data_IF_200533166403
#
_entry.id   IF_200533166403
#
_cell.length_a   1.000
_cell.length_b   1.000
_cell.length_c   1.000
_cell.angle_alpha   90.00
_cell.angle_beta   90.00
_cell.angle_gamma   90.00
#
_symmetry.space_group_name_H-M   'P 1'
#
loop_
_entity.id
_entity.type
_entity.pdbx_description
1 polymer ?
#
# COMPACT_ATOMS: atom_id res chain seq x y z
N UNK A 1 17.38 -0.90 28.41
CA UNK A 1 17.73 0.40 28.29
C UNK A 1 15.71 0.88 28.68
N UNK A 2 15.63 2.25 29.68
CA UNK A 2 14.43 2.60 29.69
C UNK A 2 14.50 3.54 28.86
N UNK A 3 13.36 3.82 27.68
CA UNK A 3 13.03 5.34 27.07
C UNK A 3 13.11 6.29 27.94
N UNK A 4 13.97 7.76 27.86
CA UNK A 4 13.82 8.32 28.58
C UNK A 4 13.11 9.80 27.60
N UNK A 5 12.68 10.51 28.24
CA UNK A 5 12.07 11.58 27.42
C UNK A 5 11.21 11.51 25.91
N UNK A 6 10.55 10.51 26.58
CA UNK A 6 9.40 10.47 25.18
C UNK A 6 8.85 11.91 24.67
N UNK A 7 8.18 11.72 23.45
CA UNK A 7 7.41 12.40 23.21
C UNK A 7 6.07 12.62 22.43
N UNK A 8 5.29 12.76 22.41
CA UNK A 8 3.99 12.69 21.48
C UNK A 8 4.27 13.61 20.06
N UNK A 9 4.63 12.87 18.95
CA UNK A 9 4.67 13.25 17.78
C UNK A 9 3.01 13.85 16.97
N UNK A 10 2.37 12.80 17.05
CA UNK A 10 1.13 13.11 16.11
C UNK A 10 -0.24 11.99 17.38
N UNK A 11 -1.32 12.57 17.96
CA UNK A 11 -2.42 12.04 18.09
C UNK A 11 -3.55 12.68 17.89
N UNK A 12 -4.79 11.49 17.91
CA UNK A 12 -6.09 12.12 17.25
C UNK A 12 -6.26 10.90 15.63
N UNK A 13 -5.63 9.79 16.38
CA UNK A 13 -6.08 9.07 14.86
C UNK A 13 -6.75 7.84 15.40
N UNK A 14 -7.48 7.46 16.51
CA UNK A 14 -8.32 6.64 16.62
C UNK A 14 -9.55 6.19 15.97
N UNK A 15 -9.77 5.33 15.33
CA UNK A 15 -11.32 4.83 15.07
C UNK A 15 -11.44 3.16 14.65
N UNK A 16 -12.77 3.27 14.69
CA UNK A 16 -12.63 1.33 14.33
C UNK A 16 -12.23 1.06 13.20
N UNK A 17 -12.72 -0.85 12.74
CA UNK A 17 -12.04 -1.36 11.43
C UNK A 17 -10.17 -1.10 11.34
N UNK A 18 -10.08 -0.07 10.46
CA UNK A 18 -8.46 0.08 9.99
C UNK A 18 -7.84 0.89 11.46
N UNK A 19 -7.02 -0.31 11.68
CA UNK A 19 -6.32 0.57 13.07
C UNK A 19 -5.04 0.45 12.79
N UNK A 20 -4.08 0.29 12.12
CA UNK A 20 -3.03 0.72 12.03
C UNK A 20 -2.59 1.93 11.35
N UNK A 21 -1.45 2.51 12.02
CA UNK A 21 -0.78 3.59 11.26
C UNK A 21 0.48 3.72 10.90
N UNK A 22 0.93 3.30 9.61
CA UNK A 22 1.93 3.35 9.01
C UNK A 22 2.79 4.78 9.24
N UNK A 23 4.00 4.45 9.72
CA UNK A 23 4.93 5.71 9.91
C UNK A 23 5.97 5.53 8.52
N UNK A 24 6.26 6.76 7.96
CA UNK A 24 7.43 6.95 6.97
C UNK A 24 8.26 8.03 7.17
N UNK A 25 9.44 8.30 7.59
CA UNK A 25 10.36 9.52 7.77
C UNK A 25 11.03 9.47 6.44
N UNK A 26 10.64 10.83 5.78
CA UNK A 26 11.27 10.97 4.40
C UNK A 26 12.44 10.93 4.05
N UNK A 27 13.10 10.39 3.35
CA UNK A 27 14.76 10.69 3.35
C UNK A 27 15.20 11.45 2.70
N UNK A 28 14.52 12.25 2.13
CA UNK A 28 14.12 13.43 0.91
C UNK A 28 14.39 14.51 1.64
N UNK A 29 13.41 14.18 2.81
CA UNK A 29 13.05 15.65 3.80
C UNK A 29 13.23 15.16 5.13
N UNK A 30 14.42 15.11 5.66
CA UNK A 30 14.29 14.41 7.04
C UNK A 30 13.59 14.94 8.30
N UNK A 31 13.10 15.90 8.06
CA UNK A 31 12.05 16.35 9.25
C UNK A 31 10.72 16.79 9.09
N UNK A 32 10.85 15.76 8.03
CA UNK A 32 9.11 15.10 7.41
C UNK A 32 8.46 13.59 8.26
N UNK A 33 7.68 13.76 8.53
CA UNK A 33 6.81 12.60 9.19
C UNK A 33 5.63 12.56 8.12
N UNK A 34 5.39 10.92 7.78
CA UNK A 34 4.39 10.70 6.73
C UNK A 34 3.71 9.42 7.65
N UNK A 35 2.36 9.78 8.00
CA UNK A 35 1.67 8.81 8.36
C UNK A 35 0.19 8.89 7.81
N UNK A 36 -0.03 7.25 7.37
CA UNK A 36 -1.05 6.75 7.03
C UNK A 36 -2.14 6.28 8.33
N UNK A 37 -3.19 6.88 7.59
CA UNK A 37 -4.86 6.47 8.60
C UNK A 37 -5.84 5.86 7.30
N UNK A 38 -6.12 4.69 7.62
CA UNK A 38 -7.65 4.17 6.90
C UNK A 38 -8.40 4.54 7.34
N UNK A 39 -9.67 4.27 7.23
CA UNK A 39 -11.13 4.37 7.01
C UNK A 39 -11.93 3.57 8.02
N UNK A 40 -12.56 4.02 9.05
CA UNK A 40 -13.47 3.34 10.09
C UNK A 40 -14.25 2.39 9.56
N UNK A 41 -14.58 2.54 8.53
CA UNK A 41 -15.38 1.07 8.09
C UNK A 41 -14.73 0.49 6.52
N UNK A 42 -15.38 -0.34 6.11
CA UNK A 42 -15.46 -0.86 4.58
C UNK A 42 -15.80 -0.43 3.52
N UNK A 43 -17.02 0.61 3.62
CA UNK A 43 -17.16 1.96 2.98
C UNK A 43 -18.11 2.88 3.99
N UNK A 44 -16.43 3.84 4.04
CA UNK A 44 -16.84 4.97 5.41
C UNK A 44 -16.84 6.46 4.11
N UNK A 45 -18.60 6.34 3.89
CA UNK A 45 -18.93 7.53 2.84
C UNK A 45 -18.28 8.40 3.14
N UNK A 46 -18.16 8.84 4.52
CA UNK A 46 -17.28 10.32 5.56
C UNK A 46 -16.37 10.77 4.54
N UNK A 47 -15.45 9.56 4.09
CA UNK A 47 -13.95 9.66 3.93
C UNK A 47 -14.21 10.67 2.79
N UNK A 48 -15.00 10.83 2.05
CA UNK A 48 -15.09 11.29 0.55
C UNK A 48 -14.55 13.09 1.03
N UNK A 49 -14.96 13.41 2.13
CA UNK A 49 -14.36 14.76 2.76
C UNK A 49 -13.29 15.03 3.29
N UNK A 50 -12.28 15.41 2.67
CA UNK A 50 -10.77 15.12 3.23
C UNK A 50 -10.65 15.94 4.72
N UNK A 51 -11.52 16.91 5.43
CA UNK A 51 -11.83 17.15 7.05
C UNK A 51 -12.18 16.17 7.89
N UNK A 52 -12.78 14.88 7.46
CA UNK A 52 -13.39 13.74 8.20
C UNK A 52 -11.91 13.37 8.53
N UNK A 53 -10.74 13.17 7.89
CA UNK A 53 -9.43 12.86 8.25
C UNK A 53 -9.11 11.78 8.11
N UNK A 54 -9.86 10.49 7.06
CA UNK A 54 -10.16 8.68 7.40
C UNK A 54 -9.50 8.63 6.11
N UNK A 55 -8.85 7.54 5.86
CA UNK A 55 -8.86 7.36 4.31
C UNK A 55 -7.24 8.18 3.57
N UNK A 56 -6.65 8.28 4.44
CA UNK A 56 -5.40 9.67 4.50
C UNK A 56 -4.65 9.38 4.88
N UNK A 57 -3.52 9.77 4.15
CA UNK A 57 -1.89 9.92 4.25
C UNK A 57 -1.87 11.81 4.45
N UNK A 58 -0.94 11.75 5.73
CA UNK A 58 -0.97 13.09 5.92
C UNK A 58 0.77 13.50 6.48
N UNK A 59 1.58 14.32 6.59
CA UNK A 59 2.58 14.68 6.55
C UNK A 59 2.94 15.57 7.54
N UNK A 60 3.45 15.59 8.83
CA UNK A 60 4.04 16.51 9.94
C UNK A 60 5.42 16.65 9.90
N UNK A 61 5.94 18.09 10.32
CA UNK A 61 7.78 18.33 11.05
C UNK A 61 7.35 18.08 12.04
N UNK A 62 8.11 16.43 12.20
CA UNK A 62 7.99 16.05 13.60
C UNK A 62 9.33 16.65 14.26
N UNK A 63 10.24 17.97 13.84
CA UNK A 63 11.40 18.68 14.26
C UNK A 63 10.76 20.25 14.95
N UNK A 64 9.74 20.31 14.60
CA UNK A 64 8.86 21.74 15.50
C UNK A 64 7.53 21.48 15.92
N UNK A 65 7.62 20.32 17.04
CA UNK A 65 6.35 19.95 17.92
C UNK A 65 5.32 20.94 18.37
N UNK A 66 4.28 20.95 18.84
CA UNK A 66 3.68 21.84 19.51
C UNK A 66 3.92 21.83 20.89
N UNK A 67 3.95 22.86 21.69
CA UNK A 67 4.48 23.37 23.03
C UNK A 67 3.56 22.34 23.67
N UNK A 68 3.93 22.15 24.98
CA UNK A 68 3.61 20.93 26.08
C UNK A 68 3.47 19.81 25.98
N UNK A 69 3.86 19.23 24.85
CA UNK A 69 4.49 17.39 24.89
C UNK A 69 2.97 17.01 24.89
N UNK A 70 1.86 17.78 23.52
CA UNK A 70 0.76 17.62 23.40
C UNK A 70 0.68 16.58 21.45
N UNK A 71 1.79 16.92 21.13
CA UNK A 71 2.03 16.51 19.81
C UNK A 71 0.73 17.31 18.81
N UNK A 72 0.79 16.92 17.57
CA UNK A 72 -0.02 17.37 16.16
C UNK A 72 -0.93 16.71 16.31
N UNK A 73 -2.38 17.47 16.53
CA UNK A 73 -3.76 16.47 16.22
C UNK A 73 -3.54 15.99 14.63
N UNK A 74 -3.70 15.15 14.01
CA UNK A 74 -3.90 13.94 12.82
C UNK A 74 -4.94 15.01 12.01
N UNK A 75 -6.03 15.08 12.36
CA UNK A 75 -6.93 15.23 11.82
C UNK A 75 -7.35 17.10 11.73
N UNK A 76 -6.39 17.90 12.55
CA UNK A 76 -6.36 19.31 12.04
C UNK A 76 -4.95 19.83 12.08
N UNK A 77 -4.04 19.36 12.50
CA UNK A 77 -2.65 20.05 12.08
C UNK A 77 -1.72 19.50 11.09
N UNK A 78 -2.37 18.03 10.22
CA UNK A 78 -0.97 17.57 9.16
C UNK A 78 -1.68 17.86 7.85
N UNK A 79 -0.25 18.18 7.13
CA UNK A 79 -0.83 18.49 5.79
C UNK A 79 -1.24 17.62 5.10
N UNK A 80 -2.28 17.25 4.21
CA UNK A 80 -2.79 16.18 3.36
C UNK A 80 -1.85 15.74 2.14
N UNK A 81 -1.54 15.02 2.05
CA UNK A 81 -0.67 14.29 1.01
C UNK A 81 -1.50 13.87 0.41
N UNK A 82 -2.42 12.58 0.86
CA UNK A 82 -3.55 12.09 -0.36
C UNK A 82 -5.07 11.75 0.43
N UNK A 83 -5.77 11.71 -0.19
CA UNK A 83 -7.56 11.32 0.43
C UNK A 83 -8.13 10.14 -0.51
N UNK A 84 -9.13 9.69 0.14
CA UNK A 84 -9.69 8.84 -0.67
C UNK A 84 -9.12 7.77 -1.19
N UNK A 85 -8.15 7.24 0.01
CA UNK A 85 -7.72 6.37 0.43
C UNK A 85 -7.44 5.30 1.21
N UNK A 86 -8.10 3.75 1.05
CA UNK A 86 -9.09 3.09 2.02
C UNK A 86 -8.34 2.63 2.77
N UNK A 87 -6.83 2.04 2.94
CA UNK A 87 -5.90 1.71 4.13
C UNK A 87 -4.44 1.47 3.06
N UNK A 88 -4.14 2.55 3.77
CA UNK A 88 -2.57 3.01 2.98
C UNK A 88 -1.91 2.01 4.02
N UNK A 89 -1.13 0.88 4.10
CA UNK A 89 -0.70 0.12 5.00
C UNK A 89 0.77 0.06 4.84
N UNK A 90 1.07 -0.15 3.35
CA UNK A 90 2.57 -0.58 2.86
C UNK A 90 3.17 1.58 2.01
N UNK A 91 3.83 2.17 2.61
CA UNK A 91 4.50 3.44 2.15
C UNK A 91 6.22 3.33 2.02
N UNK A 92 6.58 3.32 0.74
CA UNK A 92 7.80 3.28 0.93
C UNK A 92 8.16 5.35 0.57
N UNK A 93 9.19 5.77 0.08
CA UNK A 93 9.30 7.20 -0.48
C UNK A 93 9.44 6.57 -2.05
N UNK A 94 9.18 7.43 -2.62
CA UNK A 94 8.83 7.42 -4.45
C UNK A 94 8.00 6.86 -4.74
N UNK A 95 6.78 5.53 -3.97
CA UNK A 95 6.29 4.49 -4.51
C UNK A 95 5.47 4.21 -3.09
N UNK A 96 3.69 4.12 -3.44
CA UNK A 96 2.69 3.68 -2.02
C UNK A 96 2.06 3.06 -2.78
N UNK A 97 1.63 1.90 -1.82
CA UNK A 97 0.40 0.95 -1.80
C UNK A 97 -0.58 0.92 -1.16
N UNK A 98 -1.69 1.38 -2.18
CA UNK A 98 -2.84 1.05 -1.57
C UNK A 98 -3.64 -0.53 -1.30
N UNK A 99 -3.95 -0.68 -0.65
CA UNK A 99 -5.10 -1.86 -0.14
C UNK A 99 -6.58 -1.36 -0.70
N UNK A 100 -6.74 -1.42 -1.74
CA UNK A 100 -8.41 -1.38 -2.16
C UNK A 100 -9.10 -2.98 -1.58
N UNK A 101 -9.36 -3.11 -0.43
CA UNK A 101 -10.18 -3.96 0.06
C UNK A 101 -12.07 -3.86 -0.24
N UNK A 102 -12.15 -4.46 -1.08
CA UNK A 102 -14.00 -4.15 -1.27
C UNK A 102 -14.40 -4.96 -0.52
N UNK A 103 -15.44 -5.33 0.51
CA UNK A 103 -16.24 -5.55 1.07
C UNK A 103 -17.57 -5.78 0.79
N UNK A 104 -18.22 -6.01 0.98
CA UNK A 104 -19.50 -6.88 0.77
C UNK A 104 -20.70 -6.41 -1.03
N UNK A 105 -20.58 -5.30 -1.20
CA UNK A 105 -21.17 -4.24 -2.10
C UNK A 105 -20.79 -4.72 -3.57
N UNK A 106 -20.31 -5.07 -4.11
CA UNK A 106 -19.63 -5.42 -5.23
C UNK A 106 -21.26 -5.71 -6.43
N UNK A 107 -21.44 -5.53 -7.32
CA UNK A 107 -22.96 -6.24 -8.14
C UNK A 107 -22.23 -7.51 -8.14
N UNK A 108 -23.01 -8.71 -8.14
CA UNK A 108 -23.12 -9.70 -7.52
C UNK A 108 -22.41 -10.75 -7.05
N UNK A 109 -21.76 -11.40 -6.12
CA UNK A 109 -21.33 -12.27 -5.46
C UNK A 109 -19.94 -12.86 -6.35
N UNK A 110 -20.35 -12.89 -7.55
CA UNK A 110 -19.23 -13.42 -8.71
C UNK A 110 -17.89 -12.57 -8.81
N UNK A 111 -18.52 -10.70 -9.05
CA UNK A 111 -17.34 -9.91 -9.66
C UNK A 111 -16.50 -9.98 -8.48
N UNK A 112 -17.15 -10.07 -7.24
CA UNK A 112 -16.04 -9.76 -6.16
C UNK A 112 -14.77 -10.67 -5.72
N UNK A 113 -15.20 -11.92 -6.57
CA UNK A 113 -13.14 -13.18 -6.90
C UNK A 113 -12.61 -12.11 -7.14
N UNK A 114 -12.62 -11.23 -8.67
CA UNK A 114 -11.51 -11.02 -9.06
C UNK A 114 -11.77 -9.29 -9.47
N UNK A 115 -12.38 -8.52 -8.51
CA UNK A 115 -12.53 -7.02 -8.15
C UNK A 115 -12.52 -6.55 -7.33
N UNK A 116 -12.31 -5.24 -6.63
CA UNK A 116 -11.25 -4.48 -7.74
C UNK A 116 -10.15 -5.12 -7.05
N UNK A 117 -9.12 -4.38 -8.45
CA UNK A 117 -7.84 -4.35 -8.19
C UNK A 117 -6.90 -3.89 -7.17
N UNK A 118 -6.01 -4.51 -6.20
CA UNK A 118 -5.16 -3.62 -5.58
C UNK A 118 -4.22 -2.67 -6.23
N UNK A 119 -4.22 -1.57 -5.22
CA UNK A 119 -3.50 -0.53 -6.23
C UNK A 119 -1.86 0.10 -5.94
N UNK A 120 -1.48 0.22 -6.67
CA UNK A 120 0.10 1.04 -6.64
C UNK A 120 -0.07 2.43 -7.59
N UNK A 121 -0.02 3.31 -6.26
CA UNK A 121 -0.37 5.14 -6.63
C UNK A 121 1.91 5.46 -6.61
N UNK A 122 1.24 6.87 -6.83
CA UNK A 122 2.45 7.93 -6.42
C UNK A 122 1.52 8.84 -5.95
N UNK A 123 2.08 9.62 -4.92
CA UNK A 123 1.63 10.49 -4.16
C UNK A 123 1.93 11.61 -4.01
N UNK A 124 3.57 11.84 -4.96
CA UNK A 124 4.46 12.50 -5.01
C UNK A 124 5.27 12.76 -3.86
N UNK A 125 6.09 13.76 -3.45
CA UNK A 125 7.05 14.11 -2.61
C UNK A 125 6.09 14.80 -1.12
N UNK A 126 7.15 14.13 -0.08
CA UNK A 126 6.18 14.54 1.16
C UNK A 126 6.46 15.97 1.81
N UNK A 127 6.96 16.77 0.65
CA UNK A 127 7.06 18.40 0.71
C UNK A 127 6.55 19.26 0.17
N UNK A 128 5.54 18.10 -1.06
CA UNK A 128 4.47 18.37 -1.91
C UNK A 128 3.14 18.51 -2.08
N UNK A 129 3.03 18.32 -0.32
CA UNK A 129 1.27 17.67 0.09
C UNK A 129 0.84 19.10 -0.32
N UNK A 130 -0.69 18.17 -1.31
CA UNK A 130 -1.72 19.20 -1.95
C UNK A 130 -2.74 18.26 -2.33
N UNK A 131 -3.27 17.64 -1.46
CA UNK A 131 -4.81 17.48 -1.02
C UNK A 131 -5.28 16.62 -2.48
N UNK A 132 -4.38 15.78 -2.87
CA UNK A 132 -4.70 14.56 -3.73
C UNK A 132 -5.92 14.07 -3.56
N UNK A 133 -6.92 13.69 -4.49
CA UNK A 133 -8.23 12.46 -4.39
C UNK A 133 -7.40 11.16 -5.04
N UNK A 134 -7.89 10.14 -4.13
CA UNK A 134 -7.69 8.76 -5.29
C UNK A 134 -8.90 7.57 -5.34
N UNK A 135 -9.80 8.44 -5.42
CA UNK A 135 -10.89 7.37 -5.36
C UNK A 135 -12.25 7.07 -4.39
N UNK A 136 -11.48 6.28 -3.21
CA UNK A 136 -11.99 6.12 -2.36
C UNK A 136 -13.04 7.27 -1.33
N UNK A 137 -14.51 6.77 -1.50
CA UNK A 137 -15.30 5.15 -1.24
C UNK A 137 -15.80 4.86 -2.10
N UNK A 138 -15.86 5.70 -3.41
CA UNK A 138 -16.77 5.76 -4.31
C UNK A 138 -16.28 5.19 -5.84
N UNK A 139 -14.88 5.33 -6.33
CA UNK A 139 -14.10 4.87 -7.29
C UNK A 139 -13.52 3.39 -6.54
N UNK A 140 -13.42 2.19 -7.86
CA UNK A 140 -12.87 1.28 -7.47
C UNK A 140 -11.94 1.43 -9.01
N UNK A 141 -10.80 -0.05 -8.58
CA UNK A 141 -10.43 -0.01 -10.12
C UNK A 141 -10.37 -1.26 -10.80
N UNK A 142 -11.20 -1.99 -11.92
CA UNK A 142 -11.08 -3.04 -12.87
C UNK A 142 -10.18 -3.64 -12.72
N UNK A 143 -10.23 -4.87 -12.37
CA UNK A 143 -9.27 -5.65 -12.62
C UNK A 143 -9.34 -6.95 -13.07
N UNK A 144 -11.04 -7.35 -13.32
CA UNK A 144 -11.30 -8.18 -14.40
C UNK A 144 -12.54 -7.84 -15.27
N UNK A 145 -12.41 -7.17 -16.05
CA UNK A 145 -13.72 -6.35 -16.81
C UNK A 145 -14.39 -7.91 -17.42
N UNK A 146 -14.24 -8.65 -17.63
CA UNK A 146 -15.10 -9.94 -18.16
C UNK A 146 -16.56 -10.52 -16.84
N UNK A 147 -16.11 -9.86 -15.68
CA UNK A 147 -16.97 -9.76 -14.46
C UNK A 147 -18.17 -9.05 -14.77
N UNK A 148 -18.39 -7.82 -15.67
CA UNK A 148 -19.25 -7.03 -15.61
C UNK A 148 -20.35 -7.29 -16.86
N UNK A 149 -21.23 -7.14 -16.46
CA UNK A 149 -22.93 -7.04 -17.63
C UNK A 149 -21.68 -6.83 -19.10
N UNK A 150 -22.56 -7.61 -20.12
CA UNK A 150 -21.88 -7.07 -21.48
C UNK A 150 -22.26 -5.90 -22.57
N UNK A 151 -23.20 -5.24 -21.62
CA UNK A 151 -23.42 -4.28 -22.38
C UNK A 151 -22.34 -2.52 -21.59
N UNK A 152 -21.65 -2.91 -20.34
CA UNK A 152 -20.68 -2.21 -20.00
C UNK A 152 -19.14 -2.74 -20.56
N UNK A 153 -18.60 -1.38 -21.30
CA UNK A 153 -17.30 -1.33 -21.83
C UNK A 153 -16.20 -1.15 -20.74
N UNK A 154 -16.04 -2.08 -20.15
CA UNK A 154 -14.60 -1.68 -19.17
C UNK A 154 -13.53 -2.20 -19.49
N UNK A 155 -12.66 -1.97 -19.22
CA UNK A 155 -11.04 -2.22 -19.47
C UNK A 155 -10.54 -2.22 -17.66
N UNK A 156 -9.08 -3.24 -17.79
CA UNK A 156 -8.23 -3.81 -16.80
C UNK A 156 -8.01 -2.27 -16.31
N UNK A 157 -8.30 -1.46 -15.18
CA UNK A 157 -7.45 -0.44 -14.61
C UNK A 157 -8.81 0.86 -14.96
N UNK A 158 -9.98 0.89 -14.99
CA UNK A 158 -10.89 1.32 -15.63
C UNK A 158 -11.76 1.82 -14.28
N UNK A 159 -12.19 3.09 -13.90
CA UNK A 159 -12.69 2.91 -13.23
C UNK A 159 -14.35 2.43 -12.82
N UNK A 160 -14.83 1.78 -11.95
CA UNK A 160 -16.37 1.64 -11.27
C UNK A 160 -16.94 2.04 -9.83
N UNK A 161 -17.91 2.07 -10.14
CA UNK A 161 -19.06 2.20 -9.10
C UNK A 161 -19.68 1.29 -8.74
N UNK A 162 -19.70 1.12 -7.27
CA UNK A 162 -20.73 -0.02 -6.90
C UNK A 162 -22.37 -0.18 -6.78
N UNK A 163 -22.97 0.65 -7.13
CA UNK A 163 -24.35 0.91 -7.56
C UNK A 163 -24.54 2.56 -8.84
N UNK A 164 -24.35 1.73 -9.89
CA UNK A 164 -24.32 3.02 -11.04
C UNK A 164 -26.27 2.97 -11.35
N UNK A 165 -26.77 4.33 -10.95
CA UNK A 165 -28.18 4.83 -11.86
C UNK A 165 -28.28 4.69 -13.01
N UNK A 166 -29.08 4.14 -13.76
CA UNK A 166 -29.96 4.18 -15.15
C UNK A 166 -29.26 5.35 -15.84
N UNK A 167 -28.22 4.96 -16.73
CA UNK A 167 -27.82 6.13 -17.76
C UNK A 167 -26.25 6.33 -17.29
N UNK A 168 -25.28 5.90 -16.97
CA UNK A 168 -24.07 5.42 -16.37
C UNK A 168 -23.49 6.53 -15.29
N UNK A 169 -23.68 6.23 -14.60
CA UNK A 169 -22.58 7.19 -13.31
C UNK A 169 -23.58 7.86 -12.81
N UNK A 170 -24.88 7.84 -12.18
CA UNK A 170 -25.18 8.87 -11.08
C UNK A 170 -25.32 8.03 -10.00
N UNK A 171 -24.77 8.74 -9.12
CA UNK A 171 -25.33 8.58 -7.46
C UNK A 171 -26.13 9.22 -6.50
N UNK A 172 -26.97 10.10 -7.59
CA UNK A 172 -27.82 11.04 -7.00
C UNK A 172 -28.09 10.41 -5.83
N UNK A 173 -28.82 9.24 -5.56
CA UNK A 173 -29.67 8.42 -4.63
C UNK A 173 -28.53 9.27 -3.31
N UNK A 174 -26.89 8.40 -2.88
CA UNK A 174 -26.19 8.35 -1.96
C UNK A 174 -26.08 10.13 -1.83
N UNK A 175 -27.04 11.41 -2.63
CA UNK A 175 -26.24 12.75 -1.59
C UNK A 175 -26.51 12.57 -0.13
N UNK A 176 -25.73 12.10 0.32
CA UNK A 176 -25.43 12.76 1.96
C UNK A 176 -25.98 14.64 1.65
N UNK A 177 -26.63 14.75 2.96
CA UNK A 177 -27.23 16.45 2.94
C UNK A 177 -25.75 17.09 3.48
N UNK A 178 -24.99 17.21 3.35
CA UNK A 178 -23.55 17.67 3.18
C UNK A 178 -22.96 17.96 1.78
N UNK A 179 -23.04 17.26 0.67
CA UNK A 179 -23.17 17.17 -0.47
C UNK A 179 -23.99 18.02 -1.60
N UNK A 180 -24.81 18.42 -1.05
CA UNK A 180 -26.42 18.62 -1.49
C UNK A 180 -25.63 19.48 -3.02
N UNK A 181 -24.97 20.54 -2.64
CA UNK A 181 -24.09 21.69 -3.74
C UNK A 181 -22.82 21.13 -3.98
N UNK A 182 -22.51 19.56 -4.03
CA UNK A 182 -21.43 19.54 -5.09
C UNK A 182 -22.16 18.69 -6.34
N UNK A 183 -21.40 18.44 -7.27
CA UNK A 183 -21.29 17.54 -8.10
C UNK A 183 -21.28 16.34 -8.32
N UNK A 184 -22.19 15.90 -8.43
CA UNK A 184 -22.47 13.79 -8.28
C UNK A 184 -21.38 13.47 -8.19
N UNK A 185 -21.09 12.09 -7.51
CA UNK A 185 -19.85 11.57 -7.23
C UNK A 185 -19.34 10.60 -8.96
N UNK A 186 -18.92 11.59 -9.57
CA UNK A 186 -18.10 10.37 -10.97
C UNK A 186 -17.04 10.03 -10.37
N UNK A 187 -16.77 8.78 -11.31
CA UNK A 187 -15.44 8.09 -11.28
C UNK A 187 -14.97 8.37 -12.81
N UNK A 188 -15.40 9.47 -13.70
CA UNK A 188 -14.69 9.96 -14.75
C UNK A 188 -13.66 11.00 -14.55
N UNK A 189 -12.91 11.69 -15.77
CA UNK A 189 -11.92 12.55 -15.63
C UNK A 189 -12.99 13.83 -15.18
N UNK A 190 -13.69 13.90 -14.80
CA UNK A 190 -14.88 15.15 -14.73
C UNK A 190 -14.88 15.05 -12.65
N UNK A 191 -14.05 13.76 -11.96
CA UNK A 191 -14.06 13.41 -11.08
C UNK A 191 -12.92 14.50 -9.92
N UNK A 192 -11.62 14.55 -10.62
CA UNK A 192 -10.79 14.47 -9.74
C UNK A 192 -9.66 13.66 -8.99
N UNK A 193 -10.33 12.06 -9.32
CA UNK A 193 -9.58 11.21 -8.69
C UNK A 193 -8.46 10.63 -9.90
N UNK A 194 -7.87 10.45 -9.00
CA UNK A 194 -6.21 10.00 -9.76
C UNK A 194 -6.44 8.67 -9.86
N UNK A 195 -6.06 8.01 -10.83
CA UNK A 195 -5.73 6.95 -11.26
C UNK A 195 -4.21 5.97 -10.32
N UNK A 196 -4.92 5.12 -10.36
CA UNK A 196 -3.02 3.67 -9.80
C UNK A 196 -2.52 4.27 -10.68
N UNK A 197 -1.13 3.86 -10.65
CA UNK A 197 0.00 3.28 -11.09
C UNK A 197 0.12 2.26 -12.32
N UNK A 198 -0.34 1.13 -11.37
CA UNK A 198 -0.20 -0.31 -11.67
C UNK A 198 -1.46 -0.80 -10.53
N UNK A 199 -2.17 -1.95 -11.29
CA UNK A 199 -2.58 -2.69 -10.15
C UNK A 199 -1.84 -4.29 -9.61
N UNK A 200 -2.79 -4.88 -8.41
CA UNK A 200 -2.02 -6.41 -7.91
C UNK A 200 -3.20 -6.68 -7.84
N UNK A 201 -3.28 -8.25 -7.64
CA UNK A 201 -4.15 -9.56 -7.91
C UNK A 201 -5.14 -8.77 -6.83
N UNK A 202 -6.80 -8.71 -6.93
CA UNK A 202 -7.87 -8.55 -6.05
C UNK A 202 -7.52 -9.29 -4.75
N UNK A 203 -7.45 -8.41 -3.56
CA UNK A 203 -7.43 -9.26 -2.36
C UNK A 203 -6.26 -9.73 -1.61
N UNK A 204 -5.43 -9.72 -2.42
CA UNK A 204 -3.93 -10.21 -2.24
C UNK A 204 -3.50 -9.37 -0.76
N UNK A 205 -4.02 -8.34 -0.34
CA UNK A 205 -3.82 -7.72 0.60
C UNK A 205 -2.21 -6.97 0.78
N UNK A 206 -1.74 -6.12 -0.04
CA UNK A 206 -0.15 -6.01 0.29
C UNK A 206 -0.56 -5.00 1.89
N UNK A 207 0.83 -4.80 2.33
CA UNK A 207 1.05 -4.51 3.51
C UNK A 207 2.13 -3.61 3.98
N UNK A 208 3.29 -3.65 3.00
CA UNK A 208 4.61 -3.14 2.94
C UNK A 208 4.98 -2.89 1.48
N UNK A 209 5.73 -2.16 1.38
CA UNK A 209 6.66 -1.91 0.15
C UNK A 209 8.10 -1.28 0.58
N UNK A 210 9.10 -2.05 0.00
CA UNK A 210 10.93 -1.59 -0.22
C UNK A 210 11.42 -1.37 -1.63
N UNK A 211 11.72 -0.19 -1.49
CA UNK A 211 12.74 -0.21 -2.64
C UNK A 211 14.06 -1.29 -1.98
N UNK A 212 14.38 -2.33 -3.61
CA UNK A 212 15.40 -2.79 -3.82
C UNK A 212 16.90 -2.04 -3.54
N UNK A 213 17.78 -2.59 -3.33
CA UNK A 213 19.18 -1.82 -3.15
C UNK A 213 19.68 -0.95 -4.55
N UNK A 214 19.92 0.05 -4.50
CA UNK A 214 20.49 0.82 -5.76
C UNK A 214 21.28 0.40 -6.61
N UNK A 215 22.49 -0.67 -5.70
CA UNK A 215 23.55 -1.04 -6.92
C UNK A 215 23.04 -2.65 -7.00
N UNK A 216 21.99 -2.61 -7.04
CA UNK A 216 21.79 -3.95 -7.35
C UNK A 216 21.33 -4.42 -8.86
N UNK A 217 22.59 -4.80 -9.71
CA UNK A 217 22.37 -5.37 -11.07
C UNK A 217 21.73 -6.53 -11.14
N UNK A 218 20.97 -6.87 -10.43
CA UNK A 218 21.12 -8.49 -10.44
C UNK A 218 19.58 -8.82 -9.35
N UNK A 219 18.79 -7.76 -9.22
CA UNK A 219 17.58 -7.96 -8.93
C UNK A 219 16.76 -9.41 -8.96
N UNK A 220 16.76 -9.94 -8.09
CA UNK A 220 16.16 -11.15 -8.32
C UNK A 220 15.46 -11.47 -9.66
N UNK A 221 16.12 -12.20 -10.05
CA UNK A 221 16.13 -13.49 -11.22
C UNK A 221 14.55 -14.31 -11.05
N UNK A 222 13.80 -13.51 -11.15
CA UNK A 222 12.44 -15.02 -11.49
C UNK A 222 12.91 -16.23 -11.93
N UNK A 223 13.05 -17.41 -10.88
CA UNK A 223 12.93 -18.46 -11.77
C UNK A 223 12.51 -18.74 -13.16
N UNK A 224 11.31 -18.48 -13.22
CA UNK A 224 10.73 -18.88 -14.34
C UNK A 224 11.34 -17.32 -15.31
N UNK A 225 11.33 -17.85 -17.04
CA UNK A 225 11.71 -17.22 -18.17
C UNK A 225 10.41 -16.96 -17.80
N UNK A 226 10.50 -15.18 -18.42
CA UNK A 226 9.19 -14.83 -19.20
C UNK A 226 9.49 -14.85 -20.73
N UNK A 227 8.90 -15.56 -21.40
CA UNK A 227 8.92 -15.90 -22.72
C UNK A 227 8.99 -14.45 -23.64
N UNK A 228 8.58 -13.69 -23.02
CA UNK A 228 8.36 -12.14 -23.96
C UNK A 228 10.09 -11.15 -23.46
N UNK A 229 10.46 -11.65 -22.37
CA UNK A 229 11.84 -10.63 -22.09
C UNK A 229 13.45 -11.00 -22.96
N UNK A 230 13.77 -10.18 -23.53
CA UNK A 230 15.22 -10.32 -24.53
C UNK A 230 16.15 -11.16 -23.12
N UNK A 231 17.23 -12.21 -23.25
CA UNK A 231 18.09 -12.37 -22.81
C UNK A 231 18.47 -11.53 -21.87
N UNK A 232 18.79 -11.55 -20.63
CA UNK A 232 19.33 -10.76 -19.92
C UNK A 232 20.98 -10.54 -19.47
N UNK A 233 21.34 -11.07 -20.84
CA UNK A 233 23.01 -10.45 -20.87
C UNK A 233 23.43 -9.37 -21.29
N UNK A 234 22.87 -8.07 -21.21
CA UNK A 234 23.09 -7.20 -22.19
C UNK A 234 22.70 -5.76 -21.39
N UNK A 235 22.45 -5.83 -19.65
CA UNK A 235 22.01 -4.89 -18.96
C UNK A 235 22.42 -4.71 -17.77
N UNK A 236 24.04 -4.07 -18.13
CA UNK A 236 24.66 -3.73 -16.97
C UNK A 236 23.99 -2.82 -15.62
N UNK A 237 22.57 -2.63 -15.64
CA UNK A 237 22.19 -1.97 -14.82
C UNK A 237 20.66 -2.98 -14.41
N UNK A 238 20.32 -3.64 -13.84
CA UNK A 238 19.25 -4.00 -13.62
C UNK A 238 18.24 -3.02 -12.56
N UNK A 239 17.02 -2.69 -13.36
CA UNK A 239 16.06 -1.52 -12.60
C UNK A 239 15.66 -1.56 -11.63
N UNK A 240 15.63 -0.82 -10.74
CA UNK A 240 15.61 -0.65 -9.10
C UNK A 240 14.06 -1.17 -8.89
N UNK A 241 14.42 -2.30 -8.45
CA UNK A 241 12.81 -3.05 -8.62
C UNK A 241 12.56 -2.91 -6.79
N UNK A 242 11.36 -2.63 -6.87
CA UNK A 242 9.97 -2.76 -5.17
C UNK A 242 10.04 -4.31 -5.06
N UNK A 243 10.17 -4.67 -3.68
CA UNK A 243 10.03 -5.58 -3.11
C UNK A 243 7.97 -5.32 -2.37
N UNK A 244 7.28 -6.05 -2.55
CA UNK A 244 5.68 -6.01 -1.94
C UNK A 244 5.59 -7.87 -1.07
N UNK A 245 5.32 -7.43 0.13
CA UNK A 245 3.99 -8.22 0.77
C UNK A 245 2.96 -8.12 0.60
N UNK A 246 2.17 -9.14 0.52
CA UNK A 246 0.74 -9.88 0.18
C UNK A 246 0.75 -11.25 0.87
N UNK A 247 -0.30 -9.93 2.25
CA UNK A 247 -0.49 -11.00 3.48
C UNK A 247 -1.43 -12.37 3.46
N UNK A 248 -2.16 -11.87 2.34
CA UNK A 248 -3.48 -13.17 1.88
C UNK A 248 -4.88 -12.43 1.84
N UNK A 249 -5.62 -13.10 1.41
CA UNK A 249 -7.05 -12.80 0.77
C UNK A 249 -7.63 -13.33 2.26
N UNK A 250 -8.83 -12.74 2.92
CA UNK A 250 -10.13 -13.70 3.34
C UNK A 250 -11.37 -13.93 3.06
N UNK A 251 -11.59 -12.95 1.95
CA UNK A 251 -12.76 -13.08 1.25
C UNK A 251 -12.49 -13.12 -0.01
N UNK A 252 -11.80 -14.14 -0.49
CA UNK A 252 -11.86 -14.49 -2.16
C UNK A 252 -11.91 -15.90 -1.91
N UNK A 253 -12.21 -16.81 -2.66
CA UNK A 253 -12.36 -18.84 -3.36
C UNK A 253 -11.73 -18.44 -4.75
N UNK A 254 -10.74 -19.47 -4.81
CA UNK A 254 -9.66 -19.73 -3.65
C UNK A 254 -9.06 -18.45 -3.36
N UNK A 255 -8.01 -18.51 -2.52
CA UNK A 255 -7.32 -17.62 -2.01
C UNK A 255 -6.30 -17.03 -2.76
N UNK A 256 -5.95 -15.86 -2.31
CA UNK A 256 -4.70 -15.31 -3.31
C UNK A 256 -3.69 -14.77 -2.08
N UNK A 257 -2.25 -14.34 -2.72
CA UNK A 257 -1.74 -13.33 -1.78
C UNK A 257 -1.00 -14.23 -1.19
N UNK A 258 -0.43 -14.32 -0.20
CA UNK A 258 0.40 -15.04 0.79
C UNK A 258 1.85 -15.17 0.47
N UNK A 259 2.34 -14.00 -0.32
CA UNK A 259 3.54 -13.99 -1.18
C UNK A 259 3.94 -12.78 -0.89
N UNK A 260 5.29 -12.73 -0.96
CA UNK A 260 6.12 -11.88 -1.19
C UNK A 260 6.79 -11.54 -2.73
N UNK A 261 6.27 -10.25 -4.05
CA UNK A 261 6.56 -10.23 -4.81
C UNK A 261 7.94 -9.02 -5.27
N UNK A 262 8.47 -8.73 -6.65
CA UNK A 262 8.82 -7.74 -7.48
C UNK A 262 8.30 -7.33 -7.74
N UNK A 263 8.68 -5.84 -7.99
CA UNK A 263 7.97 -4.72 -9.05
C UNK A 263 9.17 -4.28 -9.63
N UNK A 264 9.20 -4.90 -11.16
CA UNK A 264 10.23 -4.27 -11.75
C UNK A 264 9.91 -2.76 -12.09
N UNK A 265 10.67 -1.67 -12.11
CA UNK A 265 10.24 -0.10 -12.19
C UNK A 265 12.51 0.65 -12.49
N UNK A 266 11.56 1.60 -13.55
CA UNK A 266 12.79 2.62 -13.67
C UNK A 266 13.30 3.48 -12.52
N UNK A 267 14.22 4.07 -12.70
CA UNK A 267 14.93 5.50 -11.70
C UNK A 267 14.89 6.38 -13.44
N UNK A 268 14.42 7.67 -12.89
CA UNK A 268 15.05 8.90 -13.72
C UNK A 268 16.63 9.53 -13.01
N UNK A 269 17.47 10.03 -13.65
CA UNK A 269 18.38 10.68 -13.53
C UNK A 269 18.46 11.56 -12.19
N UNK A 270 17.07 12.30 -11.90
CA UNK A 270 16.35 12.92 -10.87
C UNK A 270 16.20 11.74 -9.79
N UNK A 271 16.15 10.33 -9.95
CA UNK A 271 16.07 9.68 -8.71
C UNK A 271 14.60 8.98 -8.88
N UNK A 272 13.55 9.82 -9.31
CA UNK A 272 12.19 9.36 -9.51
C UNK A 272 12.37 8.00 -10.20
N UNK A 273 11.17 6.93 -9.09
CA UNK A 273 10.67 6.07 -9.57
C UNK A 273 9.89 5.52 -9.93
N UNK A 274 9.82 4.73 -11.32
CA UNK A 274 8.17 4.65 -12.00
C UNK A 274 8.19 2.78 -12.34
N UNK A 275 7.40 2.51 -12.21
CA UNK A 275 6.92 0.84 -12.10
C UNK A 275 6.77 0.56 -14.16
N UNK A 276 7.30 -0.47 -14.70
CA UNK A 276 7.38 -1.03 -15.43
C UNK A 276 6.19 -1.92 -16.20
N UNK A 277 5.22 -1.86 -14.97
CA UNK A 277 3.82 -2.19 -14.89
C UNK A 277 2.89 -1.24 -15.48
N UNK A 278 1.97 -1.48 -16.68
CA UNK A 278 0.85 -0.83 -17.16
C UNK A 278 0.30 -0.61 -15.94
N UNK A 279 -1.22 0.01 -16.03
CA UNK A 279 -2.37 -0.17 -15.67
C UNK A 279 -2.98 -1.00 -15.80
N UNK A 280 -3.08 -0.91 -17.12
CA UNK A 280 -4.06 -1.98 -18.15
C UNK A 280 -3.48 -3.39 -17.88
N UNK A 281 -2.65 -3.30 -17.20
CA UNK A 281 -1.91 -4.98 -17.70
C UNK A 281 -2.08 -5.65 -16.10
N UNK A 282 -1.88 -7.02 -16.13
CA UNK A 282 -1.90 -7.60 -15.15
C UNK A 282 -0.55 -8.25 -14.42
N UNK A 283 0.29 -8.32 -15.45
CA UNK A 283 1.65 -8.96 -15.23
C UNK A 283 2.76 -8.07 -15.17
N UNK A 284 2.43 -7.12 -13.98
CA UNK A 284 3.40 -6.04 -13.63
C UNK A 284 4.45 -6.41 -12.35
N UNK A 285 4.27 -7.42 -11.69
CA UNK A 285 5.33 -8.03 -11.08
C UNK A 285 5.49 -9.50 -10.60
N UNK A 286 6.22 -9.85 -10.19
CA UNK A 286 6.68 -11.20 -10.36
C UNK A 286 7.08 -11.89 -8.77
N UNK A 287 6.99 -13.09 -8.60
CA UNK A 287 6.90 -14.03 -6.79
C UNK A 287 8.41 -13.86 -6.82
N UNK A 288 8.76 -13.57 -5.50
CA UNK A 288 9.72 -13.62 -4.70
C UNK A 288 9.77 -15.07 -3.91
N UNK A 289 9.04 -14.86 -2.84
CA UNK A 289 8.73 -15.92 -2.12
C UNK A 289 7.03 -16.42 -1.45
N UNK A 290 6.89 -17.27 -2.34
CA UNK A 290 5.33 -17.82 -2.22
C UNK A 290 4.88 -19.17 -1.75
N UNK A 291 4.12 -19.14 -0.78
CA UNK A 291 3.47 -20.95 -0.46
C UNK A 291 3.17 -21.89 -1.73
N UNK A 292 3.06 -22.70 -1.84
CA UNK A 292 3.42 -23.88 -2.85
C UNK A 292 1.81 -24.26 -2.83
N UNK A 293 1.15 -24.33 -1.80
CA UNK A 293 0.02 -24.62 -1.98
C UNK A 293 -0.86 -23.68 -0.99
N UNK A 294 -1.35 -22.48 -1.98
CA UNK A 294 -2.14 -21.78 -1.69
C UNK A 294 -3.67 -22.32 -1.30
N UNK A 295 -4.19 -23.13 -1.32
CA UNK A 295 -5.95 -23.67 -0.98
C UNK A 295 -5.54 -24.17 0.88
N UNK A 296 -4.58 -24.10 1.22
CA UNK A 296 -4.45 -24.31 2.58
C UNK A 296 -4.18 -23.44 3.52
N UNK A 297 -4.25 -21.92 2.72
CA UNK A 297 -4.40 -20.78 3.11
C UNK A 297 -5.16 -20.59 3.60
N UNK A 298 -5.64 -19.45 5.00
CA UNK A 298 -4.23 -18.50 5.99
C UNK A 298 -3.84 -19.63 6.69
N UNK A 299 -4.42 -20.97 6.97
CA UNK A 299 -4.02 -21.80 8.32
C UNK A 299 -2.83 -23.13 8.06
N UNK A 300 -1.85 -22.74 6.91
CA UNK A 300 -0.75 -23.65 6.82
C UNK A 300 -0.05 -22.40 6.12
N UNK A 301 -0.05 -21.29 5.75
CA UNK A 301 1.15 -20.11 5.26
C UNK A 301 1.75 -19.64 6.15
N UNK A 302 2.95 -18.69 5.61
CA UNK A 302 3.11 -17.76 6.21
C UNK A 302 2.29 -16.58 5.84
N UNK A 303 2.37 -15.68 6.20
CA UNK A 303 1.76 -14.16 5.97
C UNK A 303 2.33 -12.83 6.01
N UNK A 304 2.82 -12.64 5.30
CA UNK A 304 3.77 -11.53 4.93
C UNK A 304 3.21 -10.27 5.33
N UNK A 305 4.22 -9.56 6.27
CA UNK A 305 3.64 -8.51 6.75
C UNK A 305 4.71 -7.26 6.29
N UNK A 306 6.12 -7.14 7.13
CA UNK A 306 6.79 -6.03 7.60
C UNK A 306 8.07 -6.51 6.55
N UNK A 307 8.67 -5.77 6.14
CA UNK A 307 9.46 -5.91 5.10
C UNK A 307 10.83 -4.87 5.09
N UNK A 308 12.17 -5.34 5.53
CA UNK A 308 13.47 -4.54 5.46
C UNK A 308 14.80 -5.25 4.95
N UNK A 309 15.27 -4.47 4.30
CA UNK A 309 17.22 -4.43 4.13
C UNK A 309 17.32 -4.45 4.92
N UNK A 310 18.59 -5.32 5.33
CA UNK A 310 20.18 -5.32 5.61
C UNK A 310 20.48 -3.88 5.40
N UNK A 311 21.27 -2.29 5.45
CA UNK A 311 22.48 -2.22 5.27
C UNK A 311 22.93 -2.47 4.43
N UNK A 312 23.40 -3.20 3.72
CA UNK A 312 24.65 -3.83 2.75
C UNK A 312 23.71 -4.31 1.60
N UNK A 313 21.79 -4.19 1.42
CA UNK A 313 21.19 -4.55 0.58
C UNK A 313 21.41 -6.13 -0.05
N UNK A 314 21.83 -7.09 0.86
CA UNK A 314 22.64 -8.45 0.43
C UNK A 314 21.03 -9.05 1.34
N UNK A 315 20.67 -9.26 2.62
CA UNK A 315 19.71 -10.04 2.86
C UNK A 315 18.15 -8.96 2.85
N UNK A 316 17.16 -9.65 2.70
CA UNK A 316 16.10 -9.36 2.75
C UNK A 316 15.12 -9.57 3.95
N UNK A 317 14.94 -8.95 5.25
CA UNK A 317 13.77 -9.75 6.18
C UNK A 317 12.51 -9.50 5.96
N UNK A 318 11.52 -10.62 5.77
CA UNK A 318 9.49 -10.67 6.19
C UNK A 318 9.74 -11.32 7.67
N UNK A 319 8.57 -10.26 7.74
CA UNK A 319 7.97 -10.61 9.10
C UNK A 319 6.62 -11.53 8.62
N UNK A 320 5.92 -11.80 9.50
CA UNK A 320 4.55 -13.22 9.21
C UNK A 320 4.11 -13.22 10.29
N UNK A 321 2.78 -12.07 10.47
CA UNK A 321 2.12 -11.89 12.17
C UNK A 321 1.40 -13.48 12.06
N UNK A 322 1.11 -13.63 11.03
CA UNK A 322 0.26 -15.18 11.38
C UNK A 322 1.01 -16.27 11.99
N UNK A 323 1.85 -16.25 12.12
CA UNK A 323 2.75 -17.71 12.16
C UNK A 323 4.38 -17.25 13.56
N UNK A 324 3.96 -15.79 13.54
CA UNK A 324 5.31 -15.56 14.81
C UNK A 324 6.48 -15.36 13.77
N UNK A 325 7.13 -15.55 13.16
CA UNK A 325 8.08 -15.90 12.19
C UNK A 325 8.37 -14.87 11.56
N UNK A 326 9.92 -14.52 11.53
CA UNK A 326 10.89 -13.70 10.48
C UNK A 326 12.05 -14.49 9.94
N UNK A 327 11.75 -14.14 8.26
CA UNK A 327 12.07 -14.95 7.28
C UNK A 327 13.70 -14.02 7.19
N UNK A 328 14.54 -14.66 6.60
CA UNK A 328 15.67 -14.24 6.04
C UNK A 328 15.85 -14.59 4.66
N UNK A 329 15.77 -13.44 3.87
CA UNK A 329 16.01 -13.77 2.30
C UNK A 329 17.34 -13.48 1.73
N UNK A 330 18.44 -14.66 1.45
CA UNK A 330 20.04 -14.22 1.06
C UNK A 330 20.12 -14.90 -0.51
N UNK A 331 21.41 -13.78 -0.99
CA UNK A 331 21.53 -14.40 -2.56
C UNK A 331 22.38 -15.57 -2.44
N UNK A 332 23.09 -15.65 -1.50
CA UNK A 332 24.14 -16.58 -0.84
C UNK A 332 23.67 -17.33 -0.16
N UNK A 333 24.17 -18.42 -0.10
CA UNK A 333 24.14 -20.36 0.77
C UNK A 333 24.24 -19.81 2.37
N UNK A 334 25.22 -18.92 2.33
CA UNK A 334 25.87 -18.33 3.75
C UNK A 334 25.28 -16.99 4.13
N UNK A 335 24.41 -16.76 4.82
CA UNK A 335 23.61 -16.08 6.01
C UNK A 335 24.85 -16.06 7.14
N UNK A 336 25.21 -14.83 7.02
CA UNK A 336 26.53 -14.55 8.52
C UNK A 336 25.18 -13.30 9.34
N UNK A 337 24.34 -13.87 10.12
CA UNK A 337 23.17 -13.03 10.56
C UNK A 337 23.86 -11.59 11.73
N UNK A 338 23.92 -10.91 11.08
CA UNK A 338 24.29 -9.71 11.89
C UNK A 338 22.88 -9.33 13.06
N UNK A 339 22.87 -9.88 14.27
CA UNK A 339 22.03 -9.55 15.38
C UNK A 339 22.32 -8.22 15.79
N UNK A 340 21.02 -7.45 15.14
CA UNK A 340 20.70 -6.08 15.70
C UNK A 340 20.08 -6.65 16.12
N UNK A 341 20.30 -5.84 17.92
CA UNK A 341 18.89 -5.47 18.84
C UNK A 341 18.03 -3.89 18.36
N UNK A 342 17.63 -3.91 17.56
CA UNK A 342 16.46 -3.37 17.17
C UNK A 342 15.29 -3.73 18.17
N UNK A 343 15.05 -2.09 18.42
CA UNK A 343 13.92 -2.71 19.77
C UNK A 343 12.49 -3.12 19.25
N UNK A 344 12.11 -4.23 19.02
CA UNK A 344 10.71 -4.47 18.97
C UNK A 344 9.81 -3.96 20.39
N UNK A 345 9.12 -3.13 20.05
CA UNK A 345 7.93 -2.24 20.84
C UNK A 345 6.98 -3.29 20.78
N UNK A 346 7.11 -4.43 22.05
CA UNK A 346 6.32 -5.21 22.70
C UNK A 346 5.07 -4.25 22.80
N UNK A 347 4.10 -3.87 22.35
CA UNK A 347 2.69 -3.93 23.23
C UNK A 347 1.66 -4.76 22.85
N UNK A 348 0.99 -5.47 23.37
CA UNK A 348 -0.02 -6.63 23.24
C UNK A 348 -1.41 -5.85 23.01
N UNK A 349 -1.46 -5.45 21.73
CA UNK A 349 -3.17 -4.67 21.89
C UNK A 349 -4.29 -5.91 21.84
N UNK A 350 -4.89 -5.96 22.79
CA UNK A 350 -5.83 -6.72 22.77
C UNK A 350 -6.54 -6.82 21.53
N UNK A 351 -6.48 -7.43 20.77
CA UNK A 351 -7.00 -7.56 19.23
C UNK A 351 -5.89 -7.73 18.17
N UNK A 352 -4.98 -8.79 17.96
CA UNK A 352 -3.64 -8.49 17.36
C UNK A 352 -3.73 -8.54 15.83
N UNK A 353 -2.58 -7.47 15.63
CA UNK A 353 -2.41 -6.72 14.23
C UNK A 353 -1.13 -6.83 14.18
N UNK A 354 -0.10 -7.23 14.30
CA UNK A 354 1.51 -6.55 14.91
C UNK A 354 1.86 -6.05 13.31
N UNK A 355 1.80 -4.46 13.26
CA UNK A 355 2.28 -4.23 11.86
C UNK A 355 3.62 -3.38 12.86
N UNK A 356 4.64 -3.61 12.34
CA UNK A 356 6.28 -3.96 12.44
C UNK A 356 6.51 -3.19 11.11
N UNK A 357 7.06 -1.65 11.01
CA UNK A 357 7.78 -1.02 10.07
C UNK A 357 9.07 -1.14 10.57
N UNK A 358 10.19 -1.98 10.36
CA UNK A 358 11.31 -1.65 10.54
C UNK A 358 11.88 -1.22 9.43
N UNK A 359 12.12 0.53 9.94
CA UNK A 359 13.60 1.19 9.28
C UNK A 359 14.81 0.98 10.17
N UNK A 360 15.50 0.33 9.40
CA UNK A 360 16.78 0.20 9.72
C UNK A 360 17.62 1.77 9.86
N UNK A 361 17.64 2.63 10.40
CA UNK A 361 18.23 3.63 10.76
C UNK A 361 20.05 3.65 11.26
N UNK A 362 21.33 3.93 10.44
CA UNK A 362 22.11 3.90 11.00
C UNK A 362 22.00 5.77 11.86
N UNK A 363 21.99 5.83 13.22
CA UNK A 363 22.90 6.35 13.31
C UNK A 363 24.06 7.11 13.84
N UNK A 364 25.18 7.38 13.04
CA UNK A 364 26.23 7.79 13.60
C UNK A 364 26.62 8.11 14.89
N UNK A 365 27.43 7.79 15.53
CA UNK A 365 27.91 7.62 16.66
C UNK A 365 28.65 8.90 17.32
#
# INVERSE_FOLDING_TARGET
MTMANQKKVVTGMVNTDHVTRTLLVSTKSPNLLVVARGSNDNLDLGSVNATAARAQVRVFDWTTLPAGDVGYDYNTQGRILAYGVRNEVGLVEDARIIWSGCGKALPPTSTRANNPGEKLHNFGAASAASSKYYGYPYCFSVWDPSLFPSSDSFSTGDWFVQSPTTGGIDVSSLRLPSLQNKPPCRCDSTSGAIKPKMLFQPHAAPLDIKLGPGSDTNAYGAPYPIPSLPPRSSLNTSPPTHVVSFHGSWNRSPPTGYKVVLVPGTRTASGAWSQSGALTGKAGYTDLLFNTNITACPNACFRPVGLAWNPAGTVLYVASDGTGEIFALSRTSSINPVLFEGFIANVFAAAGQLTTTTHVENFPR
#
